data_IF_741468498541
#
_entry.id   IF_741468498541
#
_cell.length_a   1.000
_cell.length_b   1.000
_cell.length_c   1.000
_cell.angle_alpha   90.00
_cell.angle_beta   90.00
_cell.angle_gamma   90.00
#
_symmetry.space_group_name_H-M   'P 1'
#
loop_
_entity.id
_entity.type
_entity.pdbx_description
1 polymer ?
#
# COMPACT_ATOMS: atom_id res chain seq x y z
N UNK A 1 14.91 -1.35 -2.43
CA UNK A 1 14.99 -3.04 -2.01
C UNK A 1 13.69 -3.62 -2.95
N UNK A 2 12.56 -3.23 -3.46
CA UNK A 2 11.79 -3.83 -4.74
C UNK A 2 12.84 -3.94 -5.37
N UNK A 3 13.38 -3.29 -6.42
CA UNK A 3 13.96 -3.93 -7.18
C UNK A 3 15.01 -5.19 -7.33
N UNK A 4 16.02 -4.75 -5.71
CA UNK A 4 16.76 -6.13 -5.60
C UNK A 4 15.97 -7.09 -5.49
N UNK A 5 14.58 -7.10 -4.85
CA UNK A 5 13.75 -8.24 -4.71
C UNK A 5 13.69 -8.72 -6.24
N UNK A 6 13.11 -8.49 -7.15
CA UNK A 6 12.71 -8.80 -8.06
C UNK A 6 14.31 -9.31 -8.93
N UNK A 7 15.84 -8.49 -8.49
CA UNK A 7 16.56 -9.63 -9.02
C UNK A 7 16.80 -10.56 -8.40
N UNK A 8 16.71 -10.86 -7.23
CA UNK A 8 16.90 -12.15 -6.67
C UNK A 8 15.60 -13.13 -7.02
N UNK A 9 14.47 -12.54 -7.49
CA UNK A 9 13.42 -13.68 -8.02
C UNK A 9 13.85 -14.14 -9.34
N UNK A 10 14.86 -13.67 -9.81
CA UNK A 10 15.25 -13.37 -11.16
C UNK A 10 15.96 -15.06 -11.37
N UNK A 11 16.98 -14.22 -10.31
CA UNK A 11 18.15 -15.05 -9.93
C UNK A 11 17.64 -16.63 -9.31
N UNK A 12 16.96 -16.73 -8.37
CA UNK A 12 16.47 -17.98 -7.58
C UNK A 12 15.70 -19.02 -7.57
N UNK A 13 14.88 -18.10 -8.43
CA UNK A 13 13.71 -18.92 -9.08
C UNK A 13 12.21 -18.71 -8.21
N UNK A 14 12.25 -18.27 -6.86
CA UNK A 14 11.37 -17.78 -5.87
C UNK A 14 10.96 -16.45 -5.61
N UNK A 15 9.58 -16.77 -5.54
CA UNK A 15 9.15 -15.55 -5.02
C UNK A 15 9.39 -14.82 -3.36
N UNK A 16 9.92 -13.53 -3.81
CA UNK A 16 10.53 -12.21 -2.49
C UNK A 16 9.39 -11.49 -2.50
N UNK A 17 8.92 -11.26 -1.27
CA UNK A 17 8.17 -10.00 -1.11
C UNK A 17 8.93 -9.17 -0.30
N UNK A 18 8.53 -7.90 0.06
CA UNK A 18 8.63 -6.71 1.21
C UNK A 18 7.43 -6.80 2.30
N UNK A 19 7.72 -6.80 3.28
CA UNK A 19 7.04 -6.91 4.61
C UNK A 19 7.57 -5.52 5.83
N UNK A 20 6.87 -4.72 5.88
CA UNK A 20 6.32 -3.76 6.92
C UNK A 20 6.43 -4.97 8.16
N UNK A 21 7.23 -5.51 8.45
CA UNK A 21 7.47 -6.16 9.78
C UNK A 21 7.03 -5.79 10.91
N UNK A 22 6.08 -6.48 11.66
CA UNK A 22 5.08 -6.20 12.67
C UNK A 22 6.59 -5.67 14.20
N UNK A 23 7.76 -6.30 14.00
CA UNK A 23 8.26 -6.31 15.17
C UNK A 23 8.54 -5.64 16.19
N UNK A 24 7.40 -6.43 17.11
CA UNK A 24 7.01 -5.93 18.06
C UNK A 24 8.21 -6.28 19.71
N UNK A 25 9.16 -7.13 19.73
CA UNK A 25 10.27 -7.36 20.43
C UNK A 25 11.57 -6.81 19.98
N UNK A 26 11.59 -6.68 18.32
CA UNK A 26 12.85 -6.31 17.26
C UNK A 26 13.07 -4.75 17.83
N UNK A 27 12.10 -3.99 17.68
CA UNK A 27 12.36 -2.50 17.76
C UNK A 27 12.76 -1.98 19.14
N UNK A 28 12.31 -3.09 20.68
CA UNK A 28 13.67 -2.79 21.57
C UNK A 28 14.40 -3.36 21.29
N UNK A 29 14.41 -4.54 20.85
CA UNK A 29 15.46 -5.06 21.58
C UNK A 29 17.25 -4.54 20.21
N UNK A 30 16.79 -3.99 19.64
CA UNK A 30 17.84 -3.53 18.47
C UNK A 30 17.97 -2.27 18.80
N UNK A 31 16.99 -1.40 19.33
CA UNK A 31 17.71 0.23 20.19
C UNK A 31 18.53 -0.14 21.06
N UNK A 32 17.99 -1.55 22.55
CA UNK A 32 18.90 -1.17 23.82
C UNK A 32 20.28 -2.07 22.93
N UNK A 33 20.41 -2.61 22.25
CA UNK A 33 21.87 -3.14 21.86
C UNK A 33 22.62 -2.24 21.46
N UNK A 34 21.92 -1.31 20.31
CA UNK A 34 22.26 -0.27 19.24
C UNK A 34 22.85 0.87 20.56
N UNK A 35 22.02 1.29 21.34
CA UNK A 35 22.49 1.99 22.59
C UNK A 35 24.16 1.76 23.36
N UNK A 36 23.79 0.62 23.67
CA UNK A 36 24.94 -0.33 24.15
C UNK A 36 26.37 -0.47 23.70
N UNK A 37 26.22 -0.55 22.39
CA UNK A 37 27.33 -0.36 21.11
C UNK A 37 27.94 0.84 21.00
N UNK A 38 26.58 1.85 20.44
CA UNK A 38 26.77 3.51 20.07
C UNK A 38 26.14 4.22 20.98
N UNK A 39 26.62 4.95 22.06
CA UNK A 39 25.98 5.52 22.91
C UNK A 39 25.27 6.70 22.43
N UNK A 40 25.52 7.24 21.22
CA UNK A 40 24.82 8.70 20.37
C UNK A 40 24.19 8.11 19.28
N UNK A 41 23.74 6.72 19.02
CA UNK A 41 23.15 6.81 18.16
C UNK A 41 21.74 7.10 18.86
N UNK A 42 20.44 7.51 17.58
CA UNK A 42 19.62 8.21 17.74
C UNK A 42 18.36 7.35 17.93
N UNK A 43 16.87 7.14 19.14
CA UNK A 43 16.49 6.54 19.20
C UNK A 43 15.27 7.38 19.92
N UNK A 44 14.28 6.36 19.51
CA UNK A 44 12.67 7.00 20.51
C UNK A 44 13.05 7.00 21.83
N UNK A 45 12.77 7.81 22.80
CA UNK A 45 12.98 7.90 24.05
C UNK A 45 14.38 7.67 24.55
N UNK A 46 15.21 8.90 23.97
CA UNK A 46 16.70 9.20 24.74
C UNK A 46 17.11 8.86 25.88
N UNK A 47 16.59 9.49 26.98
CA UNK A 47 16.51 9.36 28.44
C UNK A 47 16.00 7.85 29.25
N UNK A 48 15.32 7.45 28.41
CA UNK A 48 14.64 6.80 29.04
C UNK A 48 15.02 5.14 28.38
N UNK A 49 13.32 4.05 28.03
CA UNK A 49 13.74 3.18 27.40
C UNK A 49 13.67 3.22 25.93
N UNK A 50 14.42 2.36 25.06
CA UNK A 50 14.80 3.49 23.61
C UNK A 50 13.82 2.62 23.04
N UNK A 51 13.59 2.55 21.89
CA UNK A 51 12.71 1.65 20.84
C UNK A 51 12.94 2.76 19.83
N UNK A 52 12.62 1.95 18.39
CA UNK A 52 12.53 1.97 17.09
C UNK A 52 11.30 1.82 16.81
N UNK A 53 10.61 3.09 15.58
CA UNK A 53 9.90 3.42 14.64
C UNK A 53 9.37 1.55 13.99
N UNK A 54 8.54 1.35 13.90
CA UNK A 54 8.39 0.38 13.64
C UNK A 54 8.06 0.41 11.89
N UNK A 55 8.67 -0.62 11.32
CA UNK A 55 8.75 -0.18 9.99
C UNK A 55 8.89 1.44 9.24
N UNK A 56 7.78 1.83 8.22
CA UNK A 56 7.83 2.90 7.80
C UNK A 56 6.95 3.58 8.46
N UNK A 57 6.33 3.51 9.24
CA UNK A 57 5.54 4.08 10.44
C UNK A 57 6.35 5.45 10.90
N UNK A 58 5.06 6.65 10.91
CA UNK A 58 5.47 7.78 11.31
C UNK A 58 5.97 7.59 13.47
N UNK A 59 6.77 8.26 14.01
CA UNK A 59 7.14 8.71 15.30
C UNK A 59 5.70 8.61 16.06
N UNK A 60 5.68 7.91 16.58
CA UNK A 60 4.88 7.56 17.66
C UNK A 60 3.77 8.76 18.02
N UNK A 61 4.54 9.71 18.30
CA UNK A 61 4.06 11.20 18.94
C UNK A 61 3.81 12.01 17.94
N UNK A 62 4.29 12.02 16.93
CA UNK A 62 4.14 12.65 15.77
C UNK A 62 3.34 13.87 15.67
N UNK A 63 1.82 13.16 15.23
CA UNK A 63 0.73 14.14 15.03
C UNK A 63 -0.78 13.54 15.91
N UNK A 64 -1.86 14.49 16.07
CA UNK A 64 -2.54 13.76 16.01
C UNK A 64 -4.12 13.95 14.98
N UNK A 65 -3.14 14.65 14.15
CA UNK A 65 -4.39 14.49 12.99
C UNK A 65 -4.36 13.39 12.03
N UNK A 66 -5.29 12.35 11.79
CA UNK A 66 -4.96 10.94 11.24
C UNK A 66 -5.31 11.56 9.53
N UNK A 67 -5.37 12.36 9.32
CA UNK A 67 -5.30 13.09 7.81
C UNK A 67 -3.69 13.42 7.28
N UNK A 68 -3.05 14.09 8.18
CA UNK A 68 -2.17 14.40 8.05
C UNK A 68 -0.88 13.46 8.03
N UNK A 69 -1.52 12.50 8.72
CA UNK A 69 -0.80 11.02 9.17
C UNK A 69 -0.75 9.80 7.73
N UNK A 70 -1.64 9.67 7.40
CA UNK A 70 -1.99 9.12 5.63
C UNK A 70 -1.48 10.09 4.53
N UNK A 71 -1.17 11.35 4.76
CA UNK A 71 -0.52 11.96 3.79
C UNK A 71 0.60 11.50 3.36
N UNK A 72 1.08 11.36 4.67
CA UNK A 72 2.92 11.08 4.22
C UNK A 72 3.41 9.14 4.04
N UNK A 73 1.89 8.64 4.95
CA UNK A 73 2.21 6.93 5.37
C UNK A 73 1.93 6.78 3.63
N UNK A 74 0.94 7.07 3.12
CA UNK A 74 -0.05 6.38 1.60
C UNK A 74 1.56 5.76 0.82
N UNK A 75 2.33 6.90 0.27
CA UNK A 75 3.13 6.36 -0.74
C UNK A 75 4.13 5.99 -0.26
N UNK A 76 4.46 5.33 1.32
CA UNK A 76 5.56 4.68 1.84
C UNK A 76 4.51 3.46 1.99
N UNK A 77 3.36 3.40 2.33
CA UNK A 77 2.66 1.80 2.82
C UNK A 77 2.81 1.05 1.49
N UNK A 78 2.00 1.72 0.36
CA UNK A 78 1.76 1.57 -1.27
C UNK A 78 3.23 0.82 -1.41
N UNK A 79 3.87 0.72 -1.57
CA UNK A 79 5.38 0.50 -1.67
C UNK A 79 6.00 -1.65 -1.00
N UNK A 80 4.95 -1.20 -0.09
CA UNK A 80 5.17 -3.16 0.43
C UNK A 80 4.55 -4.08 -0.43
N UNK A 81 5.52 -5.13 -0.74
CA UNK A 81 4.66 -5.92 -1.36
C UNK A 81 3.78 -7.21 -1.11
N UNK A 82 3.84 -7.18 0.58
CA UNK A 82 3.09 -8.21 0.89
C UNK A 82 2.40 -7.53 2.33
N UNK A 83 2.23 -7.72 3.60
CA UNK A 83 1.91 -7.13 4.68
C UNK A 83 2.32 -5.61 4.70
N UNK A 84 1.55 -4.76 4.81
CA UNK A 84 1.54 -3.56 5.44
C UNK A 84 -0.12 -3.34 6.47
N UNK A 85 0.22 -2.03 7.44
CA UNK A 85 -1.28 -1.95 8.15
C UNK A 85 -0.42 -0.38 8.37
N UNK A 86 -1.72 0.77 8.33
CA UNK A 86 -2.11 1.80 9.31
C UNK A 86 -2.92 1.58 10.12
N UNK A 87 -2.33 2.00 11.58
CA UNK A 87 -2.84 1.80 12.92
C UNK A 87 -3.24 3.50 13.11
N UNK A 88 -4.77 3.28 12.98
CA UNK A 88 -5.13 4.30 13.42
C UNK A 88 -5.90 3.96 14.62
N UNK A 89 -4.75 4.64 15.91
CA UNK A 89 -4.97 4.68 17.19
C UNK A 89 -5.93 5.66 17.60
N UNK A 90 -7.11 5.39 18.06
CA UNK A 90 -8.46 6.76 18.37
C UNK A 90 -8.52 7.01 19.47
N UNK A 91 -7.87 6.92 20.74
CA UNK A 91 -8.21 6.52 21.88
C UNK A 91 -9.29 5.85 22.34
N UNK A 92 -10.47 6.49 22.70
CA UNK A 92 -11.84 5.67 22.58
C UNK A 92 -12.54 5.37 21.59
N UNK A 93 -13.73 4.18 22.01
CA UNK A 93 -14.38 4.11 20.51
C UNK A 93 -15.13 5.17 19.92
N UNK A 94 -15.46 5.21 19.03
CA UNK A 94 -16.29 6.44 18.12
C UNK A 94 -17.30 6.32 18.66
N UNK A 95 -18.33 7.41 18.31
CA UNK A 95 -19.52 7.57 19.08
C UNK A 95 -20.68 7.00 18.37
N UNK A 96 -20.70 6.35 17.24
CA UNK A 96 -21.48 5.69 16.50
C UNK A 96 -21.07 4.74 15.32
N UNK A 97 -21.57 3.64 15.16
CA UNK A 97 -21.13 3.11 13.79
C UNK A 97 -20.86 4.01 12.91
N UNK A 98 -21.96 5.18 12.28
CA UNK A 98 -21.93 5.84 11.31
C UNK A 98 -20.86 7.13 11.00
N UNK A 99 -20.22 6.96 12.24
CA UNK A 99 -18.94 7.90 12.23
C UNK A 99 -17.92 7.08 11.74
N UNK A 100 -17.92 5.85 12.36
CA UNK A 100 -17.00 4.89 11.90
C UNK A 100 -16.72 4.73 10.02
N UNK A 101 -18.00 4.02 9.73
CA UNK A 101 -17.95 3.75 8.59
C UNK A 101 -17.71 5.44 7.55
N UNK A 102 -17.84 6.56 7.64
CA UNK A 102 -18.10 8.04 6.94
C UNK A 102 -16.20 7.71 7.35
N UNK A 103 -15.58 7.63 8.50
CA UNK A 103 -14.28 8.04 8.93
C UNK A 103 -13.48 6.55 7.73
N UNK A 104 -13.80 5.36 7.87
CA UNK A 104 -13.72 4.16 6.75
C UNK A 104 -13.66 4.50 5.47
N UNK A 105 -14.56 5.13 5.00
CA UNK A 105 -14.51 5.99 3.53
C UNK A 105 -14.37 6.53 3.11
N UNK A 106 -13.97 7.78 4.26
CA UNK A 106 -12.97 9.03 3.90
C UNK A 106 -11.53 8.29 3.46
N UNK A 107 -11.03 7.22 4.69
CA UNK A 107 -9.94 7.06 4.48
C UNK A 107 -10.01 6.01 2.75
N UNK A 108 -10.72 5.47 2.55
CA UNK A 108 -10.87 4.72 0.97
C UNK A 108 -10.99 5.33 -0.26
N UNK A 109 -11.63 6.69 -0.05
CA UNK A 109 -11.71 7.15 -1.35
C UNK A 109 -10.55 8.22 -1.38
N UNK A 110 -9.88 8.38 -0.38
CA UNK A 110 -8.65 9.23 -0.55
C UNK A 110 -7.24 9.22 -0.65
N UNK A 111 -7.50 7.42 -0.29
CA UNK A 111 -5.98 6.78 0.38
C UNK A 111 -5.91 5.22 -0.57
N UNK A 112 -4.32 5.22 -0.97
CA UNK A 112 -4.51 3.69 -1.57
C UNK A 112 -3.90 2.96 -0.42
N UNK A 113 -3.82 2.89 0.63
CA UNK A 113 -3.45 2.04 1.69
C UNK A 113 -4.14 0.63 1.70
N UNK A 114 -2.93 -0.31 1.04
CA UNK A 114 -3.52 -1.62 1.21
C UNK A 114 -4.51 -2.40 2.82
N UNK A 115 -4.47 -2.06 3.98
CA UNK A 115 -4.80 -2.09 5.18
C UNK A 115 -5.06 -1.12 5.98
N UNK A 116 -5.55 -1.30 6.71
CA UNK A 116 -5.68 -0.04 8.03
C UNK A 116 -6.61 -0.34 8.82
N UNK A 117 -6.30 -0.17 10.50
CA UNK A 117 -7.19 -0.36 11.65
C UNK A 117 -8.03 0.67 12.10
N UNK A 118 -8.88 0.63 12.48
CA UNK A 118 -9.65 1.33 13.42
C UNK A 118 -9.27 0.96 14.97
N UNK A 119 -8.70 1.70 15.84
CA UNK A 119 -8.28 1.03 17.08
C UNK A 119 -8.18 1.59 18.05
N UNK A 120 -9.71 1.73 19.01
CA UNK A 120 -9.74 2.23 19.93
C UNK A 120 -9.50 1.36 21.42
N UNK A 121 -8.60 1.91 22.14
CA UNK A 121 -8.31 1.17 23.49
C UNK A 121 -9.67 1.36 24.37
N UNK A 122 -9.74 0.14 25.17
CA UNK A 122 -11.04 -0.21 25.85
C UNK A 122 -10.40 -0.87 26.98
N UNK A 123 -11.44 -0.55 28.05
CA UNK A 123 -11.05 -1.26 29.59
C UNK A 123 -12.28 -2.32 29.92
N UNK A 124 -11.30 -3.99 30.53
CA UNK A 124 -12.58 -4.77 31.29
C UNK A 124 -12.32 -4.88 32.59
N UNK A 125 -13.24 -5.06 33.18
CA UNK A 125 -13.62 -5.15 34.29
C UNK A 125 -14.36 -7.13 34.58
N UNK A 126 -13.58 -7.80 35.35
CA UNK A 126 -13.62 -9.17 35.59
C UNK A 126 -15.24 -9.42 35.69
N UNK A 127 -15.39 -8.27 36.91
CA UNK A 127 -17.35 -7.98 37.12
C UNK A 127 -18.27 -7.59 36.56
N UNK A 128 -17.72 -6.74 35.85
CA UNK A 128 -18.80 -5.35 35.00
C UNK A 128 -18.33 -5.10 33.37
N UNK A 129 -17.58 -5.95 32.73
CA UNK A 129 -17.33 -6.26 31.66
C UNK A 129 -16.66 -4.93 30.80
N UNK A 130 -17.20 -4.57 29.46
CA UNK A 130 -16.07 -3.92 29.09
C UNK A 130 -16.64 -2.46 29.73
N UNK A 131 -15.51 -1.15 29.68
CA UNK A 131 -15.40 -0.29 29.74
C UNK A 131 -15.20 0.80 29.08
N UNK A 132 -15.79 1.74 28.19
CA UNK A 132 -15.19 2.64 27.52
C UNK A 132 -13.90 2.92 27.65
N UNK A 133 -12.92 3.12 26.74
CA UNK A 133 -11.60 4.36 26.92
C UNK A 133 -10.56 3.72 27.73
N UNK A 134 -9.46 3.92 28.45
CA UNK A 134 -8.33 4.10 29.31
C UNK A 134 -9.10 4.07 30.87
N UNK A 135 -9.24 3.31 31.53
CA UNK A 135 -10.06 3.15 33.17
C UNK A 135 -9.24 1.98 33.73
N UNK A 136 -7.93 2.46 34.45
CA UNK A 136 -7.30 1.44 35.21
C UNK A 136 -8.25 0.90 36.70
N UNK A 137 -9.22 1.46 36.78
CA UNK A 137 -9.43 1.00 38.06
C UNK A 137 -11.41 1.79 38.00
N UNK A 138 -12.19 -0.18 37.83
CA UNK A 138 -13.31 -0.04 37.59
C UNK A 138 -14.35 0.69 38.15
N UNK A 139 -15.07 1.70 37.93
CA UNK A 139 -15.76 2.87 38.34
C UNK A 139 -16.97 2.22 39.34
N UNK A 140 -17.26 0.70 39.43
CA UNK A 140 -18.45 0.47 39.82
C UNK A 140 -18.12 -0.73 40.97
N UNK A 141 -17.21 -1.33 40.82
CA UNK A 141 -16.95 -2.01 42.32
C UNK A 141 -14.91 -1.45 42.73
N UNK A 142 -14.51 -0.77 42.19
CA UNK A 142 -13.49 0.03 42.67
C UNK A 142 -11.74 -1.32 42.31
N UNK A 143 -12.38 -2.51 41.80
CA UNK A 143 -11.09 -3.42 41.21
C UNK A 143 -10.40 -3.05 40.17
N UNK A 144 -9.15 -3.57 40.01
CA UNK A 144 -8.09 -2.93 38.90
C UNK A 144 -9.29 -3.70 37.87
N UNK A 145 -8.48 -2.96 36.19
CA UNK A 145 -9.03 -3.21 35.09
C UNK A 145 -7.76 -3.95 34.41
N UNK A 146 -8.66 -4.79 33.02
CA UNK A 146 -7.30 -5.05 32.44
C UNK A 146 -7.52 -3.69 30.88
N UNK A 147 -6.33 -3.24 30.29
CA UNK A 147 -6.70 -2.30 29.62
C UNK A 147 -6.00 -2.70 28.45
N UNK A 148 -6.92 -2.60 27.29
CA UNK A 148 -6.80 -3.51 25.95
C UNK A 148 -6.38 -2.37 24.72
N UNK A 149 -5.32 -2.23 24.15
CA UNK A 149 -5.03 -1.50 22.95
C UNK A 149 -4.57 -2.60 22.02
N UNK A 150 -4.19 -2.21 20.77
CA UNK A 150 -3.83 -2.61 19.70
C UNK A 150 -2.02 -2.81 19.74
N UNK A 151 -1.52 -3.45 20.08
CA UNK A 151 -0.26 -3.37 20.27
C UNK A 151 0.74 -3.26 18.64
N UNK A 152 0.20 -4.22 17.98
CA UNK A 152 0.56 -4.01 16.78
C UNK A 152 -0.29 -4.70 15.55
N UNK A 153 -0.48 -5.96 15.34
CA UNK A 153 -1.26 -6.64 14.60
C UNK A 153 -2.70 -7.08 15.16
N UNK A 154 -2.61 -7.22 17.08
CA UNK A 154 -3.80 -7.69 17.57
C UNK A 154 -3.98 -6.66 18.67
N UNK A 155 -5.27 -7.12 19.80
CA UNK A 155 -5.56 -6.62 21.07
C UNK A 155 -4.91 -7.21 22.21
N UNK A 156 -4.06 -6.77 22.71
CA UNK A 156 -3.65 -6.92 24.11
C UNK A 156 -3.29 -6.16 25.33
N UNK A 157 -4.07 -6.70 26.48
CA UNK A 157 -3.63 -5.96 27.86
C UNK A 157 -2.29 -5.69 27.79
N UNK A 158 -2.33 -4.02 27.78
CA UNK A 158 -1.16 -2.84 27.82
C UNK A 158 -0.12 -3.28 28.83
N UNK A 159 -0.61 -3.84 29.79
CA UNK A 159 0.15 -4.53 31.41
C UNK A 159 0.73 -5.56 31.02
N UNK A 160 0.46 -6.39 29.86
CA UNK A 160 1.63 -7.60 29.36
C UNK A 160 2.46 -6.92 28.70
N UNK A 161 2.66 -5.93 28.08
CA UNK A 161 3.50 -5.62 26.82
C UNK A 161 5.08 -5.32 27.54
N UNK A 162 5.86 -5.41 26.15
CA UNK A 162 7.23 -5.68 27.01
C UNK A 162 7.99 -4.12 27.18
N UNK A 163 8.84 -3.90 27.88
CA UNK A 163 9.28 -1.99 28.30
C UNK A 163 9.47 -1.38 27.11
N UNK A 164 9.59 -1.82 25.81
CA UNK A 164 9.76 -0.77 24.56
C UNK A 164 8.55 -0.74 24.44
N UNK A 165 7.25 -1.28 24.00
CA UNK A 165 5.85 -1.92 23.69
C UNK A 165 5.35 -0.54 24.56
N UNK A 166 5.25 -0.31 25.98
CA UNK A 166 4.96 -0.32 27.19
C UNK A 166 5.42 1.50 27.22
N UNK A 167 6.89 1.81 26.44
CA UNK A 167 7.11 2.93 26.48
C UNK A 167 6.46 3.68 25.25
N UNK A 168 6.68 2.86 23.66
CA UNK A 168 6.15 3.30 22.87
C UNK A 168 4.22 3.70 23.13
N UNK A 169 3.74 3.07 23.79
CA UNK A 169 2.07 3.14 24.74
C UNK A 169 2.41 4.65 25.15
N UNK A 170 3.05 4.92 25.75
CA UNK A 170 3.28 6.34 26.73
C UNK A 170 3.89 7.27 25.92
N UNK A 171 4.63 7.16 24.78
CA UNK A 171 5.04 8.12 24.00
C UNK A 171 3.88 9.05 22.80
N UNK A 172 2.56 7.54 22.50
CA UNK A 172 1.93 7.56 21.58
C UNK A 172 0.82 8.77 21.91
N UNK A 173 0.57 9.47 20.80
CA UNK A 173 -0.59 10.09 20.70
C UNK A 173 -1.32 9.66 19.70
N UNK A 174 -2.50 9.83 20.58
CA UNK A 174 -3.71 9.03 19.58
C UNK A 174 -4.57 10.22 18.41
N UNK A 175 -4.94 9.48 17.45
CA UNK A 175 -5.54 10.18 16.68
C UNK A 175 -7.01 10.88 17.43
N UNK A 176 -7.02 12.24 17.22
CA UNK A 176 -8.14 13.05 17.39
C UNK A 176 -9.38 13.52 16.12
N UNK A 177 -10.09 12.86 15.83
CA UNK A 177 -10.77 12.63 14.43
C UNK A 177 -11.31 14.13 14.52
N UNK A 178 -11.89 14.67 15.42
CA UNK A 178 -12.93 15.72 16.01
C UNK A 178 -11.62 17.23 15.36
N UNK A 179 -10.75 17.10 15.43
CA UNK A 179 -9.76 17.87 15.00
C UNK A 179 -9.10 17.59 13.60
N UNK A 180 -8.88 16.32 13.11
CA UNK A 180 -8.41 15.83 11.75
C UNK A 180 -9.19 16.62 10.59
N UNK A 181 -8.04 16.72 9.68
CA UNK A 181 -8.31 18.00 8.90
C UNK A 181 -7.93 17.36 7.46
N UNK A 182 -8.85 16.48 6.56
CA UNK A 182 -8.26 16.23 4.85
C UNK A 182 -8.25 17.49 4.62
N UNK A 183 -7.48 17.24 3.42
CA UNK A 183 -6.65 18.41 2.85
C UNK A 183 -7.06 18.55 1.25
N UNK A 184 -7.27 17.09 0.74
CA UNK A 184 -7.82 16.86 -0.45
C UNK A 184 -8.79 16.37 -1.03
N UNK A 185 -9.47 15.95 -2.17
CA UNK A 185 -10.19 15.12 -2.66
C UNK A 185 -9.31 13.68 -3.45
N UNK A 186 -9.67 12.70 -3.26
CA UNK A 186 -9.40 11.28 -3.91
C UNK A 186 -7.65 11.07 -3.55
N UNK A 187 -6.58 9.80 -4.22
CA UNK A 187 -5.89 9.70 -3.87
C UNK A 187 -4.88 10.97 -4.32
N UNK A 188 -4.01 11.15 -3.37
CA UNK A 188 -2.75 11.91 -3.75
C UNK A 188 -1.62 11.21 -4.69
N UNK A 189 -1.49 11.74 -6.58
CA UNK A 189 -0.52 11.34 -6.95
C UNK A 189 0.64 11.60 -6.49
N UNK A 190 1.53 11.34 -5.91
CA UNK A 190 2.66 11.29 -5.63
C UNK A 190 3.70 11.45 -6.57
N UNK A 191 3.64 12.33 -7.64
CA UNK A 191 4.87 12.19 -8.43
C UNK A 191 5.87 12.12 -8.35
N UNK A 192 6.53 10.33 -7.99
CA UNK A 192 7.85 10.32 -7.50
C UNK A 192 8.76 11.19 -7.56
N UNK A 193 9.88 11.77 -6.66
CA UNK A 193 10.71 13.26 -6.95
C UNK A 193 11.63 12.94 -7.76
N UNK A 194 12.10 13.64 -7.90
CA UNK A 194 13.59 14.38 -8.44
C UNK A 194 13.43 14.47 -9.94
N UNK A 195 11.85 14.68 -11.09
CA UNK A 195 12.12 14.92 -12.48
C UNK A 195 10.84 15.94 -12.56
N UNK A 196 11.49 17.10 -12.78
CA UNK A 196 10.13 17.49 -13.36
C UNK A 196 9.56 18.03 -14.47
N UNK A 197 8.77 18.09 -14.85
CA UNK A 197 7.67 18.63 -15.10
C UNK A 197 5.90 18.39 -15.66
N UNK A 198 5.04 19.01 -14.98
CA UNK A 198 3.92 19.51 -15.76
C UNK A 198 2.97 18.37 -16.18
N UNK A 199 1.98 18.21 -16.03
CA UNK A 199 0.84 18.80 -16.64
C UNK A 199 -0.75 18.56 -15.93
N UNK A 200 -1.05 19.63 -15.09
CA UNK A 200 -2.61 19.98 -14.40
C UNK A 200 -3.28 18.73 -15.33
N UNK A 201 -4.64 18.40 -14.31
CA UNK A 201 -5.80 17.78 -14.93
C UNK A 201 -6.87 18.75 -14.03
N UNK A 202 -7.15 19.16 -15.05
CA UNK A 202 -8.37 20.61 -14.58
C UNK A 202 -9.80 19.38 -14.00
N UNK A 203 -10.51 19.39 -13.70
CA UNK A 203 -12.32 19.29 -13.24
C UNK A 203 -12.63 19.20 -14.49
N UNK A 204 -13.68 18.06 -14.93
CA UNK A 204 -14.99 17.66 -15.71
C UNK A 204 -15.64 16.61 -15.21
N UNK A 205 -16.56 17.38 -14.16
CA UNK A 205 -18.05 17.40 -14.75
C UNK A 205 -18.86 16.16 -15.08
N UNK A 206 -19.60 16.08 -13.99
CA UNK A 206 -20.44 14.79 -14.27
C UNK A 206 -21.68 15.35 -15.60
N UNK A 207 -21.39 14.32 -16.58
CA UNK A 207 -22.47 13.61 -17.22
C UNK A 207 -22.84 12.69 -17.84
N UNK A 208 -24.40 11.93 -18.08
CA UNK A 208 -24.74 10.69 -17.76
C UNK A 208 -24.49 10.58 -19.36
N UNK A 209 -25.17 8.60 -18.81
CA UNK A 209 -25.63 8.10 -20.29
C UNK A 209 -24.89 7.51 -21.57
N UNK A 210 -24.68 6.26 -21.44
CA UNK A 210 -25.01 5.48 -22.77
C UNK A 210 -23.90 4.76 -22.99
N UNK A 211 -23.61 3.44 -22.72
CA UNK A 211 -22.97 2.72 -23.03
C UNK A 211 -22.76 2.35 -25.22
N UNK A 212 -21.75 2.68 -25.61
CA UNK A 212 -21.50 2.26 -27.08
C UNK A 212 -20.24 1.92 -26.79
N UNK A 213 -20.09 0.05 -26.98
CA UNK A 213 -19.03 -0.04 -27.40
C UNK A 213 -18.23 0.00 -28.92
N UNK A 214 -17.89 0.83 -29.05
CA UNK A 214 -17.21 0.91 -30.97
C UNK A 214 -16.21 0.35 -30.56
N UNK A 215 -15.95 -0.55 -30.87
CA UNK A 215 -14.75 -1.37 -31.68
C UNK A 215 -13.79 -1.15 -33.00
N UNK A 216 -12.91 -0.56 -32.46
CA UNK A 216 -12.11 0.18 -33.65
C UNK A 216 -11.25 -1.13 -33.76
N UNK A 217 -11.36 -1.49 -35.20
CA UNK A 217 -10.22 -2.29 -35.55
C UNK A 217 -9.38 -1.25 -36.30
N UNK A 218 -7.98 -1.82 -35.64
CA UNK A 218 -6.90 -1.22 -36.35
C UNK A 218 -6.01 -2.65 -37.13
N UNK A 219 -6.40 -2.44 -38.35
CA UNK A 219 -5.21 -3.76 -39.12
C UNK A 219 -3.80 -3.40 -39.11
N UNK A 220 -3.23 -4.20 -38.47
CA UNK A 220 -1.78 -4.22 -38.39
C UNK A 220 -1.27 -4.33 -39.77
N UNK A 221 -0.29 -3.45 -40.33
CA UNK A 221 -0.04 -3.22 -42.13
C UNK A 221 0.81 -4.71 -42.16
N UNK A 222 1.39 -5.18 -41.12
CA UNK A 222 2.37 -5.87 -41.18
C UNK A 222 1.69 -7.84 -41.09
N UNK A 223 0.91 -7.77 -40.23
CA UNK A 223 0.09 -9.37 -39.94
C UNK A 223 0.89 -9.74 -38.68
N UNK A 224 1.58 -9.13 -37.87
CA UNK A 224 2.37 -9.31 -37.05
C UNK A 224 1.49 -9.11 -35.65
N UNK A 225 1.47 -9.57 -34.26
CA UNK A 225 1.52 -9.30 -32.80
C UNK A 225 2.36 -7.76 -32.55
N UNK A 226 1.77 -6.47 -32.25
CA UNK A 226 1.71 -5.51 -31.76
C UNK A 226 2.10 -5.31 -29.88
N UNK A 227 3.83 -5.37 -29.67
CA UNK A 227 3.67 -4.78 -28.33
C UNK A 227 3.85 -3.61 -27.65
N UNK A 228 3.22 -2.78 -27.00
CA UNK A 228 3.23 -1.32 -27.14
C UNK A 228 3.75 -1.29 -25.63
N UNK A 229 4.84 -1.21 -25.01
CA UNK A 229 5.53 -0.81 -24.33
C UNK A 229 5.83 0.85 -23.92
N UNK A 230 6.06 0.85 -22.72
CA UNK A 230 7.08 2.41 -22.01
C UNK A 230 8.17 2.03 -21.62
N UNK A 231 8.89 3.58 -21.69
CA UNK A 231 10.11 3.45 -21.32
C UNK A 231 10.34 3.18 -19.93
N UNK A 232 11.65 2.43 -19.85
CA UNK A 232 11.92 2.15 -18.41
C UNK A 232 10.60 1.21 -17.65
N UNK A 233 10.35 0.20 -18.43
CA UNK A 233 9.23 -0.70 -17.75
C UNK A 233 9.82 -2.13 -17.72
N UNK A 234 10.35 -2.68 -16.40
CA UNK A 234 10.52 -3.51 -16.09
C UNK A 234 9.66 -5.34 -16.89
N UNK A 235 8.31 -5.04 -16.71
CA UNK A 235 7.19 -5.78 -17.35
C UNK A 235 7.66 -6.07 -18.53
N UNK A 236 7.55 -4.82 -19.35
CA UNK A 236 7.66 -5.09 -21.04
C UNK A 236 8.87 -5.82 -21.97
N UNK A 237 10.36 -5.77 -21.20
CA UNK A 237 11.43 -6.28 -20.85
C UNK A 237 10.60 -7.92 -20.78
N UNK A 238 10.15 -8.55 -20.12
CA UNK A 238 10.08 -9.65 -19.38
C UNK A 238 8.65 -10.03 -20.70
N UNK A 239 7.96 -9.60 -20.99
CA UNK A 239 6.87 -10.04 -22.18
C UNK A 239 7.91 -9.80 -23.24
N UNK A 240 8.75 -9.26 -23.64
CA UNK A 240 9.42 -9.41 -25.03
C UNK A 240 10.52 -10.69 -25.12
N UNK A 241 11.06 -10.91 -23.89
CA UNK A 241 12.26 -11.88 -23.31
C UNK A 241 11.32 -13.07 -24.03
N UNK A 242 10.46 -13.00 -23.38
CA UNK A 242 9.29 -14.17 -23.30
C UNK A 242 9.21 -15.02 -25.05
N UNK A 243 8.59 -13.51 -25.90
CA UNK A 243 8.37 -13.43 -27.02
C UNK A 243 9.59 -13.93 -27.66
N UNK A 244 10.57 -13.53 -27.68
CA UNK A 244 11.86 -13.79 -28.45
C UNK A 244 12.39 -15.81 -27.86
N UNK A 245 12.25 -16.06 -26.89
CA UNK A 245 12.69 -17.09 -26.40
C UNK A 245 11.40 -18.33 -27.12
N UNK A 246 10.82 -18.19 -27.09
CA UNK A 246 9.09 -18.63 -27.85
C UNK A 246 9.22 -18.37 -29.49
N UNK A 247 10.23 -17.53 -30.07
CA UNK A 247 10.53 -17.33 -31.54
C UNK A 247 9.27 -16.55 -32.17
N UNK A 248 8.57 -15.89 -31.17
CA UNK A 248 7.60 -15.27 -31.88
C UNK A 248 8.29 -13.73 -32.61
N UNK A 249 7.95 -13.95 -33.98
CA UNK A 249 8.09 -12.54 -34.53
C UNK A 249 6.44 -11.34 -34.52
N UNK A 250 7.57 -10.33 -33.83
CA UNK A 250 6.34 -9.26 -33.45
C UNK A 250 7.03 -7.77 -33.44
N UNK A 251 6.26 -6.75 -33.66
CA UNK A 251 6.36 -5.38 -33.54
C UNK A 251 6.38 -4.93 -32.25
N UNK A 252 7.49 -3.90 -31.78
CA UNK A 252 7.46 -3.32 -30.71
C UNK A 252 7.04 -1.54 -30.79
N UNK A 253 5.79 -0.65 -30.12
CA UNK A 253 5.93 0.08 -30.43
C UNK A 253 5.82 0.97 -28.94
N UNK A 254 7.53 2.30 -28.76
CA UNK A 254 6.90 2.65 -27.16
C UNK A 254 5.75 3.80 -27.55
N UNK A 255 4.95 3.45 -26.63
CA UNK A 255 4.03 4.72 -26.34
C UNK A 255 4.79 5.83 -25.39
N UNK A 256 6.14 5.79 -25.05
CA UNK A 256 6.27 6.83 -24.03
C UNK A 256 6.77 7.86 -24.92
N UNK A 257 6.92 7.54 -26.77
CA UNK A 257 7.76 8.33 -27.62
C UNK A 257 6.36 8.58 -28.35
N UNK A 258 5.33 7.72 -28.46
CA UNK A 258 4.41 8.14 -29.34
C UNK A 258 3.13 8.35 -28.64
N UNK A 259 2.39 9.15 -28.04
CA UNK A 259 1.99 9.34 -26.87
C UNK A 259 0.53 9.51 -27.59
N UNK A 260 0.81 10.03 -28.86
CA UNK A 260 -1.26 9.71 -29.53
C UNK A 260 -1.70 8.38 -29.59
N UNK A 261 -0.46 7.16 -30.05
CA UNK A 261 -0.82 6.08 -30.45
C UNK A 261 -1.42 5.40 -28.80
N UNK A 262 -0.64 5.94 -27.98
CA UNK A 262 -1.29 5.05 -26.46
C UNK A 262 -2.67 5.85 -26.40
N UNK A 263 -3.50 7.02 -26.56
CA UNK A 263 -4.71 7.57 -26.72
C UNK A 263 -5.40 7.09 -27.73
N UNK A 264 -5.39 7.04 -28.65
CA UNK A 264 -5.77 6.41 -29.86
C UNK A 264 -6.73 4.69 -29.72
N UNK A 265 -5.58 4.36 -29.41
CA UNK A 265 -5.75 2.78 -29.34
C UNK A 265 -5.95 2.26 -27.18
N UNK A 266 -6.56 3.52 -27.08
CA UNK A 266 -6.70 3.59 -25.30
C UNK A 266 -5.71 2.47 -24.68
N UNK A 267 -4.74 2.43 -24.34
CA UNK A 267 -3.55 1.73 -23.54
C UNK A 267 -3.64 2.51 -22.67
N UNK A 268 -3.78 1.68 -21.34
CA UNK A 268 -4.40 2.00 -20.26
C UNK A 268 -2.73 1.23 -19.02
N UNK A 269 -2.27 0.36 -19.59
CA UNK A 269 -0.78 -0.39 -19.24
C UNK A 269 -0.11 -0.60 -19.95
N UNK A 270 1.52 -0.78 -19.61
CA UNK A 270 2.03 -1.69 -20.70
C UNK A 270 2.92 -2.78 -19.66
N UNK A 271 2.90 -4.27 -20.15
CA UNK A 271 3.43 -4.07 -21.42
C UNK A 271 1.27 -4.78 -22.16
N UNK A 272 1.31 -4.27 -23.38
CA UNK A 272 -0.07 -4.78 -24.36
C UNK A 272 0.32 -5.29 -25.44
N UNK A 273 -0.40 -6.23 -25.88
CA UNK A 273 -0.27 -7.31 -26.78
C UNK A 273 -1.31 -7.35 -27.73
N UNK A 274 -1.61 -6.58 -29.18
CA UNK A 274 -2.51 -6.43 -29.69
C UNK A 274 -2.59 -7.17 -30.57
N UNK A 275 -3.18 -8.60 -31.29
CA UNK A 275 -3.18 -9.26 -32.69
C UNK A 275 -3.71 -8.47 -33.92
N UNK A 276 -3.19 -8.88 -34.81
CA UNK A 276 -3.48 -8.37 -36.52
C UNK A 276 -5.58 -8.54 -36.52
N UNK A 277 -5.87 -9.61 -35.68
CA UNK A 277 -7.46 -9.51 -35.40
C UNK A 277 -8.01 -8.69 -34.56
N UNK A 278 -7.26 -7.95 -33.64
CA UNK A 278 -7.99 -7.24 -33.04
C UNK A 278 -7.40 -7.41 -31.23
N UNK A 279 -7.81 -8.60 -31.18
CA UNK A 279 -7.57 -9.54 -29.68
C UNK A 279 -6.36 -8.84 -28.36
N UNK A 280 -6.96 -8.45 -27.37
CA UNK A 280 -6.08 -7.92 -26.57
C UNK A 280 -5.42 -8.74 -25.36
N UNK A 281 -4.11 -8.56 -25.20
CA UNK A 281 -3.27 -8.89 -24.15
C UNK A 281 -2.71 -8.14 -23.07
N UNK A 282 -3.22 -8.02 -22.11
CA UNK A 282 -2.81 -6.71 -21.08
C UNK A 282 -2.17 -7.33 -19.70
N UNK A 283 -1.06 -6.38 -19.16
CA UNK A 283 -0.34 -6.50 -18.19
C UNK A 283 0.46 -7.64 -18.12
N UNK A 284 1.01 -7.75 -16.61
CA UNK A 284 2.00 -8.81 -16.66
C UNK A 284 2.17 -10.39 -17.15
N UNK A 285 1.25 -10.71 -17.33
CA UNK A 285 0.57 -11.86 -17.83
C UNK A 285 0.19 -11.44 -19.28
N UNK A 286 0.30 -10.72 -20.20
CA UNK A 286 0.05 -10.57 -21.27
C UNK A 286 0.78 -11.02 -22.20
N UNK A 287 1.80 -11.26 -22.47
CA UNK A 287 2.82 -12.38 -23.37
C UNK A 287 2.63 -13.85 -23.30
N UNK A 288 2.61 -14.13 -22.11
CA UNK A 288 2.14 -15.38 -21.52
C UNK A 288 0.70 -16.39 -21.76
N UNK A 289 -0.45 -15.41 -21.89
CA UNK A 289 -2.17 -15.42 -22.04
C UNK A 289 -1.88 -15.66 -24.00
N UNK A 290 -0.87 -14.75 -24.55
CA UNK A 290 -0.90 -14.82 -25.82
C UNK A 290 -0.65 -16.19 -26.21
N UNK A 291 0.62 -16.60 -25.53
CA UNK A 291 1.60 -17.91 -26.19
C UNK A 291 0.28 -18.99 -25.73
N UNK A 292 -0.28 -18.99 -24.67
CA UNK A 292 -1.04 -20.26 -24.69
C UNK A 292 -2.28 -19.94 -25.71
N UNK A 293 -3.24 -18.91 -26.04
CA UNK A 293 -4.04 -18.74 -27.02
C UNK A 293 -3.32 -19.40 -28.42
N UNK A 294 -2.21 -18.48 -28.76
CA UNK A 294 -1.61 -19.35 -29.54
C UNK A 294 -0.68 -20.84 -29.56
N UNK A 295 -0.78 -21.41 -28.84
CA UNK A 295 -0.09 -22.69 -29.27
C UNK A 295 -1.21 -24.06 -29.21
N UNK A 296 -2.37 -23.77 -29.08
CA UNK A 296 -3.38 -24.70 -29.82
C UNK A 296 -3.61 -24.76 -31.47
N UNK A 297 -2.32 -24.09 -31.74
CA UNK A 297 -2.74 -24.00 -33.41
C UNK A 297 -1.91 -24.85 -34.37
N UNK A 298 -0.63 -25.93 -33.15
CA UNK A 298 0.19 -26.68 -33.92
C UNK A 298 0.07 -28.36 -33.66
N UNK A 299 -1.01 -28.74 -33.57
CA UNK A 299 -1.04 -30.21 -33.84
C UNK A 299 -2.14 -30.89 -34.62
N UNK A 300 -1.86 -30.40 -35.68
CA UNK A 300 -2.70 -31.13 -36.76
C UNK A 300 -1.79 -31.78 -37.77
N UNK A 301 -1.56 -32.91 -37.28
CA UNK A 301 -0.95 -34.03 -38.29
C UNK A 301 -2.58 -34.88 -38.89
#
# INVERSE_FOLDING_TARGET
MREKLSDYQEKYGDLYNLEATPAESTTYRFAKHDKEQFPDIITANENGTPYYTNSSHLPVGYTEDIFSALDVQDNLQTLYTSGTVFHAFLGEKLPDWKAAATLVRKIAENYRLPYYTMSPTYSVCKNHGYITGEVFVCPDCGEKTEVYSRITGYYRPIQNWNDGKAQEYNDRKEYNIGNSHLTHNGPIHVMGGCCASDATLEAVGAVSDSLNVVEAKTESASGLPVMYVKDHCPKCKGAEQKFKLAKVEFEVVNCSQNMDVARELNIQQTPTIIDPDGTRYVGDSAASEWLKAHSSVSTGV
#
